data_IF_828051977905
#
_entry.id   IF_828051977905
#
_cell.length_a   1.000
_cell.length_b   1.000
_cell.length_c   1.000
_cell.angle_alpha   90.00
_cell.angle_beta   90.00
_cell.angle_gamma   90.00
#
_symmetry.space_group_name_H-M   'P 1'
#
loop_
_entity.id
_entity.type
_entity.pdbx_description
1 polymer ?
#
# COMPACT_ATOMS: atom_id res chain seq x y z
N UNK A 1 2.45 28.37 -5.05
CA UNK A 1 2.00 28.15 -6.51
C UNK A 1 2.02 26.48 -6.62
N UNK A 2 3.36 25.67 -6.54
CA UNK A 2 3.20 24.32 -6.73
C UNK A 2 2.57 23.46 -5.26
N UNK A 3 2.67 23.97 -4.23
CA UNK A 3 2.61 22.92 -3.25
C UNK A 3 1.05 23.27 -2.75
N UNK A 4 -0.31 24.24 -3.21
CA UNK A 4 -1.50 23.69 -2.60
C UNK A 4 -1.77 23.44 -4.32
N UNK A 5 -2.03 23.10 -5.02
CA UNK A 5 -2.24 22.54 -6.11
C UNK A 5 -1.94 20.80 -6.12
N UNK A 6 -0.58 20.22 -5.98
CA UNK A 6 -0.13 19.52 -5.41
C UNK A 6 -0.91 18.58 -4.35
N UNK A 7 -0.75 19.49 -3.17
CA UNK A 7 -1.71 18.80 -2.20
C UNK A 7 -2.91 18.70 -2.11
N UNK A 8 -3.66 19.27 -3.28
CA UNK A 8 -5.31 19.31 -4.26
C UNK A 8 -5.56 17.81 -4.41
N UNK A 9 -4.40 17.44 -6.00
CA UNK A 9 -3.97 16.64 -6.14
C UNK A 9 -3.78 15.35 -5.22
N UNK A 10 -2.98 15.41 -4.16
CA UNK A 10 -2.61 14.08 -3.71
C UNK A 10 -4.10 13.89 -2.56
N UNK A 11 -4.40 14.62 -2.38
CA UNK A 11 -6.02 14.46 -1.36
C UNK A 11 -6.94 13.85 -2.47
N UNK A 12 -7.16 14.43 -3.80
CA UNK A 12 -8.03 13.67 -4.92
C UNK A 12 -7.54 12.02 -5.11
N UNK A 13 -6.37 12.06 -5.00
CA UNK A 13 -5.53 10.68 -5.04
C UNK A 13 -5.93 9.86 -4.38
N UNK A 14 -5.79 10.30 -2.93
CA UNK A 14 -6.28 9.77 -1.73
C UNK A 14 -7.55 9.09 -1.69
N UNK A 15 -8.08 10.00 -1.94
CA UNK A 15 -9.86 9.66 -1.90
C UNK A 15 -9.88 8.44 -3.02
N UNK A 16 -9.46 8.69 -3.72
CA UNK A 16 -9.76 7.49 -5.12
C UNK A 16 -8.94 6.24 -5.16
N UNK A 17 -7.63 6.18 -4.04
CA UNK A 17 -7.07 5.23 -3.79
C UNK A 17 -7.75 3.73 -3.96
N UNK A 18 -7.37 2.45 -4.30
CA UNK A 18 -7.93 1.21 -4.22
C UNK A 18 -7.74 0.78 -2.95
N UNK A 19 -9.23 0.31 -2.84
CA UNK A 19 -9.68 0.08 -1.34
C UNK A 19 -8.91 -1.31 -0.88
N UNK A 20 -8.21 -2.27 -1.53
CA UNK A 20 -7.22 -2.98 -1.26
C UNK A 20 -5.92 -2.27 -0.38
N UNK A 21 -5.39 -1.18 -1.00
CA UNK A 21 -4.22 -0.82 -0.90
C UNK A 21 -4.44 0.10 0.68
N UNK A 22 -5.63 0.83 0.95
CA UNK A 22 -6.39 1.23 2.22
C UNK A 22 -6.77 -0.05 3.04
N UNK A 23 -6.77 -0.74 2.82
CA UNK A 23 -6.90 -1.99 3.79
C UNK A 23 -5.38 -2.27 4.17
N UNK A 24 -5.28 -2.79 3.11
CA UNK A 24 -3.52 -3.44 3.43
C UNK A 24 -2.75 -2.14 4.16
N UNK A 25 -3.04 -1.27 4.19
CA UNK A 25 -1.91 -0.03 5.21
C UNK A 25 -2.78 0.17 6.20
N UNK A 26 -4.10 0.11 6.35
CA UNK A 26 -4.44 -0.62 7.74
C UNK A 26 -4.02 -0.92 8.98
N UNK A 27 -3.94 -2.28 7.90
CA UNK A 27 -3.75 -3.78 8.69
C UNK A 27 -2.32 -3.86 8.58
N UNK A 28 -0.95 -3.19 7.79
CA UNK A 28 0.10 -3.53 8.72
C UNK A 28 0.64 -2.19 9.69
N UNK A 29 -0.15 -0.82 9.84
CA UNK A 29 0.36 0.10 10.88
C UNK A 29 -0.52 -0.67 12.11
N UNK A 30 -1.51 -1.06 11.79
CA UNK A 30 -2.34 -1.42 13.42
C UNK A 30 -1.63 -2.39 13.60
N UNK A 31 -0.96 -3.54 12.96
CA UNK A 31 -0.28 -4.39 13.64
C UNK A 31 1.32 -3.90 13.86
N UNK A 32 1.77 -2.78 13.69
CA UNK A 32 2.81 -2.37 14.35
C UNK A 32 3.02 -0.39 14.20
N UNK A 33 2.30 -0.20 15.28
CA UNK A 33 2.16 1.12 15.00
C UNK A 33 3.35 2.13 15.33
N UNK A 34 4.36 1.46 15.51
CA UNK A 34 5.72 2.02 15.75
C UNK A 34 6.60 2.47 14.78
N UNK A 35 6.22 1.55 13.57
CA UNK A 35 6.97 1.51 12.53
C UNK A 35 7.44 2.55 11.62
N UNK A 36 7.85 2.72 11.11
CA UNK A 36 7.98 3.95 9.98
C UNK A 36 7.86 3.58 8.67
N UNK A 37 7.20 4.28 7.66
CA UNK A 37 7.02 4.36 6.43
C UNK A 37 7.57 3.43 5.48
N UNK A 38 8.98 2.81 5.76
CA UNK A 38 9.88 2.33 4.69
C UNK A 38 9.78 0.80 5.20
N UNK A 39 9.28 0.75 6.57
CA UNK A 39 8.55 -0.37 7.02
C UNK A 39 7.46 -0.91 5.86
N UNK A 40 6.45 -0.17 6.38
CA UNK A 40 4.91 -0.36 5.77
C UNK A 40 5.22 -0.70 4.03
N UNK A 41 6.14 0.27 2.98
CA UNK A 41 6.95 0.35 1.95
C UNK A 41 7.52 -1.13 1.77
N UNK A 42 7.88 -1.71 2.65
CA UNK A 42 8.80 -3.24 2.37
C UNK A 42 7.21 -4.27 2.88
N UNK A 43 6.88 -4.20 3.57
CA UNK A 43 5.55 -4.96 3.75
C UNK A 43 4.84 -4.95 2.44
N UNK A 44 4.13 -4.18 2.04
CA UNK A 44 3.27 -3.80 0.91
C UNK A 44 4.16 -5.18 -0.17
N UNK A 45 5.64 -4.62 -0.38
CA UNK A 45 6.68 -5.25 -1.42
C UNK A 45 6.47 -6.89 -1.26
N UNK A 46 6.57 -6.83 0.20
CA UNK A 46 6.75 -8.36 0.17
C UNK A 46 5.35 -9.51 0.12
N UNK A 47 4.25 -8.81 0.62
CA UNK A 47 2.52 -8.95 0.14
C UNK A 47 2.91 -9.71 -1.09
N UNK A 48 2.81 -8.66 -2.32
CA UNK A 48 3.06 -8.95 -3.23
C UNK A 48 3.69 -9.04 -4.45
N UNK A 49 5.43 -9.58 -3.67
CA UNK A 49 6.35 -10.09 -4.20
C UNK A 49 6.07 -11.90 -4.68
N UNK A 50 6.17 -12.34 -5.52
CA UNK A 50 6.02 -13.74 -5.77
C UNK A 50 7.06 -14.46 -4.80
N UNK A 51 6.61 -15.03 -4.03
CA UNK A 51 7.22 -15.66 -3.13
C UNK A 51 7.70 -17.33 -3.60
N UNK A 52 8.53 -18.32 -3.32
CA UNK A 52 8.04 -19.74 -3.09
C UNK A 52 7.03 -20.11 -2.90
N UNK A 53 6.63 -20.13 -1.33
CA UNK A 53 5.03 -19.83 -1.24
C UNK A 53 3.73 -19.97 -2.27
N UNK A 54 3.82 -18.99 -2.78
CA UNK A 54 2.64 -19.13 -3.84
C UNK A 54 3.03 -19.73 -4.97
N UNK A 55 4.14 -20.21 -5.32
CA UNK A 55 4.68 -21.16 -6.57
C UNK A 55 3.63 -22.66 -6.20
N UNK A 56 4.02 -22.52 -5.05
CA UNK A 56 3.75 -24.13 -4.23
C UNK A 56 2.69 -23.98 -3.79
N UNK A 57 1.66 -23.06 -3.50
CA UNK A 57 0.42 -23.29 -2.87
C UNK A 57 -0.80 -22.82 -4.05
N UNK A 58 -0.03 -21.93 -5.28
CA UNK A 58 -0.88 -21.84 -6.33
C UNK A 58 -0.93 -22.81 -7.94
N UNK A 59 -0.78 -23.92 -7.54
CA UNK A 59 -0.76 -25.34 -8.43
C UNK A 59 -2.29 -24.72 -9.49
N UNK A 60 -2.97 -24.33 -9.71
CA UNK A 60 -4.21 -24.00 -10.47
C UNK A 60 -4.30 -22.67 -10.44
N UNK A 61 -3.53 -21.61 -9.95
CA UNK A 61 -4.08 -19.78 -9.57
C UNK A 61 -2.89 -19.20 -9.76
N UNK A 62 -1.64 -19.58 -10.40
CA UNK A 62 -0.58 -18.75 -10.30
C UNK A 62 -0.13 -18.30 -11.39
N UNK A 63 -1.08 -17.68 -12.41
CA UNK A 63 -1.26 -17.13 -13.75
C UNK A 63 -2.07 -15.67 -12.94
N UNK A 64 -3.40 -15.80 -12.73
CA UNK A 64 -3.96 -14.87 -11.64
C UNK A 64 -3.15 -14.18 -10.75
N UNK A 65 -2.75 -14.79 -10.03
CA UNK A 65 -1.52 -14.36 -9.02
C UNK A 65 -1.16 -13.49 -8.98
N UNK A 66 -0.04 -13.89 -10.15
CA UNK A 66 0.81 -13.11 -10.87
C UNK A 66 0.73 -11.85 -11.49
N UNK A 67 -0.83 -11.87 -12.56
CA UNK A 67 -0.86 -10.71 -12.68
C UNK A 67 -1.16 -9.78 -11.72
N UNK A 68 -2.14 -10.14 -10.83
CA UNK A 68 -2.35 -9.34 -9.33
C UNK A 68 -1.49 -8.50 -9.03
N UNK A 69 -0.49 -9.88 -8.67
CA UNK A 69 0.60 -9.11 -8.03
C UNK A 69 1.48 -7.88 -8.80
N UNK A 70 1.36 -8.29 -10.12
CA UNK A 70 2.47 -7.24 -10.70
C UNK A 70 1.30 -5.88 -11.05
N UNK A 71 0.13 -5.76 -11.07
CA UNK A 71 -0.21 -5.12 -11.06
C UNK A 71 -0.01 -4.25 -9.93
N UNK A 72 -0.67 -4.82 -8.52
CA UNK A 72 0.12 -4.19 -7.12
C UNK A 72 1.24 -3.47 -7.07
N UNK A 73 2.19 -4.40 -7.42
CA UNK A 73 3.20 -3.58 -7.31
C UNK A 73 3.59 -2.71 -8.51
N UNK A 74 3.17 -2.55 -9.76
CA UNK A 74 3.16 -1.27 -10.19
C UNK A 74 2.60 -0.03 -9.55
N UNK A 75 1.49 -0.42 -8.91
CA UNK A 75 0.72 0.69 -8.23
C UNK A 75 1.38 1.36 -7.30
N UNK A 76 2.00 0.53 -6.19
CA UNK A 76 3.10 0.88 -5.31
C UNK A 76 4.18 1.98 -5.78
N UNK A 77 4.80 0.91 -6.20
CA UNK A 77 6.23 1.89 -7.35
C UNK A 77 5.51 3.07 -7.67
N UNK A 78 4.59 3.27 -8.59
CA UNK A 78 4.47 4.82 -9.17
C UNK A 78 3.20 5.56 -8.23
N UNK A 79 3.02 5.31 -6.92
CA UNK A 79 2.19 5.78 -6.10
C UNK A 79 2.77 6.06 -4.54
N UNK A 80 3.99 6.28 -4.49
CA UNK A 80 4.36 6.64 -3.10
C UNK A 80 4.19 7.12 -2.52
N UNK A 81 3.68 8.65 -2.79
CA UNK A 81 3.57 9.37 -2.35
C UNK A 81 2.23 9.44 -1.80
N UNK A 82 0.66 8.67 -2.56
CA UNK A 82 -0.26 8.26 -1.42
C UNK A 82 -0.34 7.28 -0.40
N UNK A 83 0.57 6.44 -0.93
CA UNK A 83 0.92 5.57 0.75
C UNK A 83 1.53 6.83 1.58
N UNK A 84 2.50 7.33 0.96
CA UNK A 84 2.90 7.82 2.33
C UNK A 84 1.75 8.95 2.98
N UNK A 85 0.79 9.54 2.04
CA UNK A 85 -0.47 10.12 2.72
C UNK A 85 -1.61 9.15 3.47
N UNK A 86 -1.91 8.10 3.15
CA UNK A 86 -2.26 7.20 3.12
C UNK A 86 -2.13 6.68 4.99
N UNK A 87 -0.66 6.57 5.09
CA UNK A 87 0.08 5.91 6.59
C UNK A 87 0.29 7.20 7.67
N UNK A 88 0.08 7.85 6.98
CA UNK A 88 0.09 9.57 8.01
C UNK A 88 -1.47 9.65 8.48
N UNK A 89 -2.77 9.50 7.75
CA UNK A 89 -3.63 9.49 8.08
C UNK A 89 -4.06 8.37 9.08
N UNK A 90 -3.88 6.92 8.59
CA UNK A 90 -4.09 5.46 9.85
C UNK A 90 -2.62 6.07 11.31
N UNK A 91 -1.89 6.75 10.60
CA UNK A 91 -1.21 6.86 12.54
C UNK A 91 -1.26 8.01 13.17
N UNK A 92 -2.09 8.97 12.13
CA UNK A 92 -3.15 10.41 13.22
C UNK A 92 -4.07 9.48 13.67
N UNK A 93 -5.14 9.19 13.13
CA UNK A 93 -6.48 8.11 13.57
C UNK A 93 -5.74 7.19 14.96
N UNK A 94 -4.60 6.53 14.78
CA UNK A 94 -4.15 5.86 16.16
C UNK A 94 -3.58 6.24 17.35
N UNK A 95 -2.97 7.80 17.13
CA UNK A 95 -2.30 8.86 18.17
C UNK A 95 -3.84 9.56 18.69
N UNK A 96 -5.17 10.05 17.67
CA UNK A 96 -6.11 9.83 18.43
C UNK A 96 -7.14 9.31 18.77
N UNK A 97 -6.92 7.50 18.65
CA UNK A 97 -7.66 6.61 19.63
C UNK A 97 -7.16 5.91 20.99
#
# INVERSE_FOLDING_TARGET
MFTEEYEHLLKRSVEVAPDWLREDVENIVSKEPTAGISYLIAELHHTYTFSIRHILSARHLSSEWAQISRERLNVIDNNIDIIVALYEEVKAKLKNA
#
